data_IF_914085557781
#
_entry.id   IF_914085557781
#
_cell.length_a   1.000
_cell.length_b   1.000
_cell.length_c   1.000
_cell.angle_alpha   90.00
_cell.angle_beta   90.00
_cell.angle_gamma   90.00
#
_symmetry.space_group_name_H-M   'P 1'
#
loop_
_entity.id
_entity.type
_entity.pdbx_description
1 polymer ?
#
# COMPACT_ATOMS: atom_id res chain seq x y z
N UNK A 1 15.65 17.14 2.55
CA UNK A 1 14.25 16.88 1.78
C UNK A 1 13.73 16.00 1.16
N UNK A 2 12.60 15.23 0.91
CA UNK A 2 11.85 13.94 0.35
C UNK A 2 11.16 14.63 -0.91
N UNK A 3 10.58 15.45 -1.40
CA UNK A 3 9.76 15.75 -2.04
C UNK A 3 10.55 15.89 -3.67
N UNK A 4 11.37 16.82 -3.28
CA UNK A 4 12.09 16.85 -4.73
C UNK A 4 12.85 15.61 -5.49
N UNK A 5 13.08 14.38 -4.51
CA UNK A 5 13.62 12.88 -5.04
C UNK A 5 12.63 12.08 -5.32
N UNK A 6 11.52 12.10 -4.65
CA UNK A 6 9.92 11.32 -4.94
C UNK A 6 9.57 12.52 -6.60
N UNK A 7 9.31 13.29 -6.83
CA UNK A 7 8.81 14.18 -8.19
C UNK A 7 10.07 13.70 -8.87
N UNK A 8 11.21 13.47 -8.86
CA UNK A 8 12.02 13.32 -9.91
C UNK A 8 11.44 11.51 -10.17
N UNK A 9 11.82 10.67 -9.37
CA UNK A 9 11.16 9.65 -9.50
C UNK A 9 9.59 9.33 -10.07
N UNK A 10 8.96 9.98 -9.81
CA UNK A 10 7.39 9.60 -10.57
C UNK A 10 7.56 10.29 -11.91
N UNK A 11 8.22 11.78 -11.71
CA UNK A 11 8.30 12.20 -13.58
C UNK A 11 8.80 10.90 -14.19
N UNK A 12 9.90 9.96 -13.63
CA UNK A 12 10.52 9.13 -14.18
C UNK A 12 9.53 7.68 -14.77
N UNK A 13 8.58 7.55 -13.43
CA UNK A 13 7.39 6.64 -13.73
C UNK A 13 6.44 7.28 -14.44
N UNK A 14 5.99 8.20 -14.95
CA UNK A 14 5.38 9.21 -15.92
C UNK A 14 5.79 8.81 -17.61
N UNK A 15 7.37 9.08 -17.39
CA UNK A 15 7.67 9.22 -18.63
C UNK A 15 8.15 7.70 -19.38
N UNK A 16 8.06 6.56 -18.29
CA UNK A 16 8.22 5.28 -18.80
C UNK A 16 7.25 4.59 -18.96
N UNK A 17 5.50 5.44 -18.82
CA UNK A 17 4.63 4.72 -19.29
C UNK A 17 3.83 4.27 -17.96
N UNK A 18 4.20 4.34 -16.92
CA UNK A 18 3.72 3.14 -15.77
C UNK A 18 2.62 3.76 -15.62
N UNK A 19 1.86 2.65 -15.08
CA UNK A 19 -0.17 3.46 -14.98
C UNK A 19 -0.17 3.56 -13.91
N UNK A 20 0.59 3.42 -12.69
CA UNK A 20 0.17 3.67 -11.08
C UNK A 20 1.68 3.76 -10.48
N UNK A 21 1.63 4.57 -9.43
CA UNK A 21 2.86 4.24 -8.40
C UNK A 21 2.26 3.40 -7.36
N UNK A 22 2.85 2.72 -7.11
CA UNK A 22 3.12 2.35 -4.97
C UNK A 22 4.28 2.54 -4.20
N UNK A 23 4.56 3.52 -3.51
CA UNK A 23 5.28 3.94 -2.85
C UNK A 23 5.82 3.09 -1.24
N UNK A 24 6.83 2.48 -1.74
CA UNK A 24 6.85 1.76 -0.14
C UNK A 24 7.37 2.69 1.35
N UNK A 25 7.16 2.15 2.52
CA UNK A 25 7.78 2.57 3.91
C UNK A 25 6.65 3.51 4.39
N UNK A 26 4.96 3.98 4.24
CA UNK A 26 4.27 4.68 4.44
C UNK A 26 3.85 4.63 6.17
N UNK A 27 4.63 3.47 6.61
CA UNK A 27 4.73 3.29 8.04
C UNK A 27 5.61 3.57 8.65
N UNK A 28 6.78 4.09 8.58
CA UNK A 28 8.06 4.55 9.06
C UNK A 28 7.74 4.87 10.87
N UNK A 29 6.48 5.47 11.18
CA UNK A 29 6.76 5.70 12.57
C UNK A 29 6.13 4.74 13.19
N UNK A 30 5.82 3.06 12.66
CA UNK A 30 5.69 2.26 13.95
C UNK A 30 6.99 1.84 13.95
N UNK A 31 7.97 2.09 13.38
CA UNK A 31 9.11 0.82 13.52
C UNK A 31 10.81 1.90 13.93
N UNK A 32 11.63 1.19 14.30
CA UNK A 32 12.81 1.78 15.13
C UNK A 32 14.06 1.99 13.60
N UNK A 33 13.37 3.47 13.16
CA UNK A 33 14.22 3.81 11.86
C UNK A 33 15.32 4.57 12.46
N UNK A 34 15.69 5.26 14.05
CA UNK A 34 16.34 6.02 14.15
C UNK A 34 16.36 7.41 13.75
N UNK A 35 15.49 7.54 13.59
CA UNK A 35 14.27 9.24 12.89
C UNK A 35 13.64 9.19 13.74
N UNK A 36 13.12 10.90 14.31
CA UNK A 36 12.39 11.03 15.48
C UNK A 36 10.82 10.97 14.87
N UNK A 37 10.40 9.76 14.21
CA UNK A 37 9.18 10.54 12.80
C UNK A 37 8.16 9.99 14.07
N UNK A 38 7.48 10.73 13.69
CA UNK A 38 5.58 10.63 14.98
C UNK A 38 4.78 10.60 13.53
N UNK A 39 3.99 9.60 14.05
CA UNK A 39 2.17 9.69 13.20
C UNK A 39 1.70 10.53 12.58
N UNK A 40 2.09 11.82 13.12
CA UNK A 40 1.28 13.15 12.26
C UNK A 40 2.73 13.21 11.34
N UNK A 41 3.48 13.29 11.45
CA UNK A 41 4.66 13.44 10.25
C UNK A 41 4.43 12.68 9.09
N UNK A 42 4.59 11.23 9.66
CA UNK A 42 4.27 10.33 8.40
C UNK A 42 3.05 10.80 7.89
N UNK A 43 1.80 10.95 8.53
CA UNK A 43 0.54 11.54 7.85
C UNK A 43 0.59 12.40 6.65
N UNK A 44 1.30 13.50 6.91
CA UNK A 44 1.60 14.64 5.86
C UNK A 44 2.48 14.34 5.11
N UNK A 45 3.69 13.07 5.20
CA UNK A 45 4.27 12.76 4.51
C UNK A 45 4.18 11.57 3.26
N UNK A 46 2.55 10.77 3.78
CA UNK A 46 2.17 10.62 2.77
C UNK A 46 0.76 10.85 1.71
N UNK A 47 0.55 12.03 2.41
CA UNK A 47 -0.58 12.60 1.24
C UNK A 47 0.19 13.54 1.00
N UNK A 48 1.37 14.16 1.03
CA UNK A 48 2.59 14.83 0.06
C UNK A 48 2.84 14.10 -1.37
N UNK A 49 2.96 12.39 -0.38
CA UNK A 49 3.11 11.32 -1.45
C UNK A 49 2.10 11.04 -2.66
N UNK A 50 1.09 10.97 -2.70
CA UNK A 50 -0.41 10.99 -3.07
C UNK A 50 -0.73 12.10 -3.81
N UNK A 51 -0.27 13.50 -3.48
CA UNK A 51 -0.37 14.60 -4.22
C UNK A 51 0.67 14.60 -5.56
N UNK A 52 2.19 14.36 -5.29
CA UNK A 52 3.31 14.14 -6.09
C UNK A 52 2.79 13.50 -7.16
N UNK A 53 2.35 12.26 -6.96
CA UNK A 53 2.06 11.06 -8.32
C UNK A 53 0.76 11.60 -8.90
N UNK A 54 -0.26 12.28 -8.08
CA UNK A 54 -1.20 13.12 -8.79
C UNK A 54 -1.30 14.72 -9.71
N UNK A 55 0.02 15.29 -9.16
CA UNK A 55 0.22 15.90 -10.00
C UNK A 55 0.89 15.92 -11.43
N UNK A 56 1.39 14.15 -11.57
CA UNK A 56 1.98 13.54 -12.34
C UNK A 56 1.37 13.22 -13.64
N UNK A 57 -0.21 12.76 -13.06
CA UNK A 57 -1.09 11.93 -13.47
C UNK A 57 -1.18 10.54 -13.54
N UNK A 58 -0.37 10.57 -12.05
CA UNK A 58 -0.61 9.09 -11.84
C UNK A 58 -0.87 8.45 -10.49
N UNK A 59 -2.03 7.48 -10.36
CA UNK A 59 -2.44 6.96 -9.22
C UNK A 59 -1.41 6.55 -8.25
N UNK A 60 -2.03 6.61 -6.97
CA UNK A 60 -0.92 6.08 -5.95
C UNK A 60 -1.38 5.15 -5.08
N UNK A 61 -0.44 4.19 -4.72
CA UNK A 61 -1.17 2.88 -3.63
C UNK A 61 -0.68 3.16 -2.27
N UNK A 62 -1.69 3.31 -1.37
CA UNK A 62 -1.20 3.05 0.35
C UNK A 62 0.01 1.87 0.25
N UNK A 63 1.10 1.58 0.25
CA UNK A 63 1.57 0.37 1.07
C UNK A 63 1.36 0.51 2.75
N UNK A 64 0.69 -0.93 2.93
CA UNK A 64 0.41 -0.93 4.78
C UNK A 64 -0.07 -0.15 5.46
N UNK A 65 0.39 0.96 6.56
CA UNK A 65 -0.63 2.04 7.07
C UNK A 65 -1.37 1.96 7.93
N UNK A 66 -2.07 0.69 8.04
CA UNK A 66 -3.33 0.39 8.04
C UNK A 66 -4.11 0.93 9.25
N UNK A 67 -3.24 1.44 10.18
CA UNK A 67 -3.75 2.58 11.54
C UNK A 67 -4.01 3.99 10.95
N UNK A 68 -3.59 4.24 9.95
CA UNK A 68 -3.92 5.26 9.20
C UNK A 68 -4.89 5.80 7.84
N UNK A 69 -5.42 3.88 7.41
CA UNK A 69 -6.26 4.23 6.72
C UNK A 69 -7.74 5.16 6.60
N UNK A 70 -8.44 5.54 7.98
CA UNK A 70 -9.22 6.21 7.98
C UNK A 70 -8.72 7.32 7.67
N UNK A 71 -7.80 8.36 7.58
CA UNK A 71 -7.13 9.20 7.47
C UNK A 71 -6.53 9.75 6.12
N UNK A 72 -6.28 8.10 5.35
CA UNK A 72 -5.60 8.72 4.18
C UNK A 72 -6.31 7.81 3.04
N UNK A 73 -7.63 7.07 3.23
CA UNK A 73 -8.13 6.31 2.34
C UNK A 73 -8.29 7.36 1.16
N UNK A 74 -9.44 8.89 1.36
CA UNK A 74 -9.47 9.48 0.04
C UNK A 74 -8.34 9.59 -0.60
N UNK A 75 -7.05 10.21 -0.34
CA UNK A 75 -5.87 10.41 -0.48
C UNK A 75 -5.19 9.88 -1.37
N UNK A 76 -5.13 8.47 -1.42
CA UNK A 76 -5.02 6.87 -2.16
C UNK A 76 -5.93 6.54 -2.96
N UNK A 77 -5.73 5.85 -4.40
CA UNK A 77 -6.03 5.38 -5.34
C UNK A 77 -6.62 4.11 -5.47
N UNK A 78 -5.80 3.34 -5.03
CA UNK A 78 -5.47 1.69 -3.87
C UNK A 78 -4.79 1.40 -2.75
N UNK A 79 -5.07 0.31 -2.21
CA UNK A 79 -4.16 -0.48 -1.22
C UNK A 79 -3.42 -1.31 -1.90
N UNK A 80 -2.26 -1.39 -1.44
CA UNK A 80 -0.97 -2.72 -1.12
C UNK A 80 -1.03 -3.40 0.03
N UNK A 81 -1.44 -4.32 0.39
CA UNK A 81 -0.88 -4.93 1.52
C UNK A 81 0.02 -6.02 1.60
N UNK A 82 0.51 -6.23 2.56
CA UNK A 82 1.90 -7.68 3.06
C UNK A 82 0.63 -8.07 4.38
N UNK A 83 0.89 -9.64 4.47
CA UNK A 83 0.59 -10.30 5.22
C UNK A 83 -0.60 -9.95 6.43
N UNK A 84 -1.63 -9.02 5.99
CA UNK A 84 -2.83 -8.62 7.11
C UNK A 84 -3.73 -10.04 7.24
N UNK A 85 -3.36 -11.32 6.95
CA UNK A 85 -4.06 -12.53 7.17
C UNK A 85 -3.51 -13.21 7.69
N UNK A 86 -1.87 -12.86 8.26
CA UNK A 86 -0.57 -13.24 8.89
C UNK A 86 -0.92 -12.72 10.46
N UNK A 87 -1.35 -11.50 10.30
CA UNK A 87 -1.66 -10.44 11.23
C UNK A 87 -3.09 -10.38 12.29
N UNK A 88 -3.83 -10.87 11.32
CA UNK A 88 -5.17 -10.60 11.57
C UNK A 88 -6.24 -8.85 11.68
N UNK A 89 -5.36 -8.76 10.44
CA UNK A 89 -5.77 -7.00 10.17
C UNK A 89 -6.41 -6.86 9.23
N UNK A 90 -6.75 -7.44 8.36
CA UNK A 90 -7.23 -7.50 6.88
C UNK A 90 -8.34 -6.39 7.11
N UNK A 91 -9.39 -6.34 8.67
CA UNK A 91 -10.54 -5.77 7.97
C UNK A 91 -10.16 -4.26 8.13
N UNK A 92 -8.92 -3.81 8.42
CA UNK A 92 -8.64 -2.39 8.09
C UNK A 92 -8.68 -2.14 6.76
N UNK A 93 -8.51 -2.48 5.69
CA UNK A 93 -8.66 -2.37 4.46
C UNK A 93 -9.84 -2.30 4.31
N UNK A 94 -10.78 -2.77 4.84
CA UNK A 94 -12.18 -2.36 4.16
C UNK A 94 -12.45 -0.86 3.79
N UNK A 95 -12.13 0.18 4.21
CA UNK A 95 -12.95 1.70 3.87
C UNK A 95 -12.24 1.47 2.51
N UNK A 96 -10.93 1.25 1.80
CA UNK A 96 -10.58 1.27 1.04
C UNK A 96 -11.74 0.24 -0.39
N UNK A 97 -12.19 -1.05 -0.19
CA UNK A 97 -13.08 -1.53 -0.37
C UNK A 97 -14.58 -1.20 -0.68
N UNK A 98 -14.76 -0.48 0.64
CA UNK A 98 -16.02 0.06 0.68
C UNK A 98 -16.44 1.91 -0.43
N UNK A 99 -14.87 1.82 -0.13
CA UNK A 99 -15.02 3.44 -1.50
C UNK A 99 -14.74 2.88 -2.42
N UNK A 100 -15.25 1.60 -3.28
CA UNK A 100 -14.95 1.38 -4.41
C UNK A 100 -13.43 1.02 -5.16
N UNK A 101 -12.78 1.01 -4.18
CA UNK A 101 -11.02 0.72 -4.64
C UNK A 101 -10.44 -0.40 -4.44
N UNK A 102 -9.76 -1.01 -5.54
CA UNK A 102 -9.05 -1.77 -5.16
C UNK A 102 -8.24 -2.40 -4.21
N UNK A 103 -8.12 -3.42 -3.33
CA UNK A 103 -6.84 -3.73 -2.63
C UNK A 103 -5.95 -4.76 -2.87
N UNK A 104 -4.91 -4.86 -3.67
CA UNK A 104 -4.10 -5.75 -3.71
C UNK A 104 -3.45 -6.18 -2.37
N UNK A 105 -3.24 -7.59 -2.08
CA UNK A 105 -2.97 -7.99 -0.61
C UNK A 105 -1.91 -9.41 -1.33
N UNK A 106 -0.90 -9.34 -0.32
CA UNK A 106 0.28 -10.20 -0.35
C UNK A 106 0.69 -11.15 1.01
N UNK A 107 0.83 -12.78 0.32
CA UNK A 107 1.02 -13.67 1.89
C UNK A 107 2.13 -14.26 1.80
N UNK A 108 2.95 -14.23 2.49
CA UNK A 108 4.52 -15.48 2.45
C UNK A 108 4.53 -16.33 3.46
N UNK A 109 4.07 -16.58 4.08
CA UNK A 109 3.91 -17.70 4.97
C UNK A 109 2.35 -18.24 5.39
N UNK A 110 1.24 -18.14 5.04
CA UNK A 110 -0.10 -18.21 5.14
C UNK A 110 -0.70 -18.71 3.64
N UNK A 111 -1.09 -20.32 3.89
CA UNK A 111 -0.61 -21.21 2.42
C UNK A 111 -2.49 -20.33 1.86
N UNK A 112 -2.61 -20.53 0.51
CA UNK A 112 -3.29 -19.70 -0.28
C UNK A 112 -4.85 -20.22 0.59
N UNK A 113 -4.88 -21.21 0.26
CA UNK A 113 -6.61 -22.07 1.01
C UNK A 113 -6.88 -21.28 2.44
N UNK A 114 -6.31 -20.82 3.41
CA UNK A 114 -6.42 -20.34 4.45
C UNK A 114 -6.55 -19.18 4.86
N UNK A 115 -6.16 -18.20 3.68
CA UNK A 115 -6.63 -16.77 3.73
C UNK A 115 -7.39 -16.43 2.60
N UNK A 116 -7.91 -17.35 1.93
CA UNK A 116 -8.83 -17.02 0.76
C UNK A 116 -9.86 -16.66 1.01
N UNK A 117 -10.71 -17.61 1.94
CA UNK A 117 -11.71 -17.22 2.09
C UNK A 117 -12.45 -15.74 2.89
N UNK A 118 -11.50 -15.04 4.08
CA UNK A 118 -11.79 -13.84 4.28
C UNK A 118 -11.45 -13.11 3.16
N UNK A 119 -10.03 -13.07 2.61
CA UNK A 119 -9.59 -11.74 1.27
C UNK A 119 -10.89 -12.03 0.37
N UNK A 120 -12.09 -12.81 -0.34
CA UNK A 120 -12.89 -12.69 -0.59
C UNK A 120 -14.31 -12.02 -0.34
N UNK A 121 -14.53 -12.34 1.44
CA UNK A 121 -15.15 -12.06 2.01
C UNK A 121 -14.96 -10.21 2.36
N UNK A 122 -13.78 -9.86 1.86
CA UNK A 122 -13.11 -8.51 2.46
C UNK A 122 -13.05 -7.75 1.10
N UNK A 123 -13.44 -8.22 -0.51
CA UNK A 123 -13.37 -7.84 -1.55
C UNK A 123 -11.76 -7.65 -2.42
N UNK A 124 -10.44 -8.93 -1.56
CA UNK A 124 -9.21 -8.36 -1.88
C UNK A 124 -8.57 -9.27 -3.38
N UNK A 125 -7.57 -8.38 -3.77
CA UNK A 125 -7.07 -9.25 -4.40
C UNK A 125 -5.84 -9.88 -4.18
N UNK A 126 -6.46 -11.27 -4.19
CA UNK A 126 -4.98 -11.58 -2.90
C UNK A 126 -4.03 -12.81 -3.85
N UNK A 127 -2.95 -12.49 -3.51
CA UNK A 127 -1.97 -14.04 -3.38
C UNK A 127 -0.72 -14.53 -2.55
N UNK A 128 -0.97 -15.84 -2.48
CA UNK A 128 0.77 -15.56 -1.90
C UNK A 128 2.28 -15.45 -3.20
N UNK A 129 3.11 -15.10 -1.97
CA UNK A 129 3.91 -14.91 -2.71
C UNK A 129 5.38 -15.22 -1.58
N UNK A 130 6.75 -15.33 -2.36
CA UNK A 130 7.82 -15.87 -1.90
C UNK A 130 7.85 -14.46 -1.33
N UNK A 131 9.06 -14.33 0.03
CA UNK A 131 9.52 -13.34 0.38
C UNK A 131 10.42 -11.99 -0.64
N UNK A 132 11.17 -13.02 -1.85
CA UNK A 132 11.70 -12.23 -2.12
C UNK A 132 11.36 -11.87 -3.70
N UNK A 133 9.90 -11.64 -3.86
CA UNK A 133 8.81 -11.30 -4.20
C UNK A 133 9.33 -11.99 -5.83
N UNK A 134 10.01 -13.33 -6.18
CA UNK A 134 10.27 -13.54 -7.14
C UNK A 134 9.06 -14.05 -8.28
N UNK A 135 9.05 -14.55 -9.35
CA UNK A 135 7.87 -14.99 -10.58
C UNK A 135 7.09 -15.89 -9.77
N UNK A 136 7.60 -16.60 -8.65
CA UNK A 136 6.48 -17.46 -8.39
C UNK A 136 4.94 -16.68 -7.56
N UNK A 137 3.70 -17.02 -7.72
CA UNK A 137 2.70 -16.17 -7.22
C UNK A 137 1.30 -17.62 -7.31
N UNK A 138 0.86 -17.69 -6.40
CA UNK A 138 -0.30 -18.35 -6.40
C UNK A 138 -1.67 -17.51 -5.59
N UNK A 139 -2.40 -16.90 -6.95
CA UNK A 139 -3.47 -16.27 -7.08
C UNK A 139 -4.76 -16.77 -6.20
N UNK A 140 -5.52 -16.22 -5.76
CA UNK A 140 -7.12 -16.41 -5.35
C UNK A 140 -7.93 -14.99 -5.10
#
# INVERSE_FOLDING_TARGET
MLRPVRERRFGMCRDKGLDAVEPDLMEGHSHRTGFPLTAHGQLRCNRMTAEIAHERGLPAGLRNGLPQVPQLVDDFDFAVDEECAQYGECERLTPFAAAGKAVFHGEHAVPTEAFRPQAHGLRLSSMRKKPDLGVRREAC
#
